data_IF_199042256563
#
_entry.id   IF_199042256563
#
_cell.length_a   1.000
_cell.length_b   1.000
_cell.length_c   1.000
_cell.angle_alpha   90.00
_cell.angle_beta   90.00
_cell.angle_gamma   90.00
#
_symmetry.space_group_name_H-M   'P 1'
#
loop_
_entity.id
_entity.type
_entity.pdbx_description
1 polymer ?
#
# COMPACT_ATOMS: atom_id res chain seq x y z
N UNK A 1 -4.55 47.07 33.05
CA UNK A 1 -4.85 46.90 31.60
C UNK A 1 -3.55 45.92 31.27
N UNK A 2 -4.18 44.47 30.48
CA UNK A 2 -3.32 43.30 30.40
C UNK A 2 -2.92 43.46 28.20
N UNK A 3 -2.21 42.88 27.42
CA UNK A 3 -2.17 42.26 26.90
C UNK A 3 -0.75 41.49 27.03
N UNK A 4 -0.74 39.88 25.91
CA UNK A 4 -1.69 38.81 25.70
C UNK A 4 -0.93 38.01 25.55
N UNK A 5 -1.31 36.54 25.80
CA UNK A 5 -1.23 35.29 25.93
C UNK A 5 -1.27 34.79 24.34
N UNK A 6 -0.40 34.49 23.87
CA UNK A 6 -0.79 33.98 22.34
C UNK A 6 -0.38 32.37 22.63
N UNK A 7 -1.45 31.81 22.99
CA UNK A 7 -1.80 30.59 23.21
C UNK A 7 -1.53 30.14 22.11
N UNK A 8 -1.28 29.92 21.01
CA UNK A 8 -1.14 29.06 19.66
C UNK A 8 -2.32 27.61 20.06
N UNK A 9 -3.30 27.63 20.07
CA UNK A 9 -4.54 26.35 20.23
C UNK A 9 -4.58 25.96 18.58
N UNK A 10 -3.70 25.39 18.30
CA UNK A 10 -4.04 24.72 16.82
C UNK A 10 -4.82 23.57 16.76
N UNK A 11 -6.12 24.01 16.98
CA UNK A 11 -7.26 22.78 17.39
C UNK A 11 -7.30 22.39 15.33
N UNK A 12 -6.16 20.74 15.62
CA UNK A 12 -6.78 20.36 14.28
C UNK A 12 -7.98 19.41 13.95
N UNK A 13 -8.96 20.11 14.05
CA UNK A 13 -10.04 19.67 13.24
C UNK A 13 -9.70 18.72 11.94
N UNK A 14 -9.21 17.27 12.55
CA UNK A 14 -9.62 15.98 10.99
C UNK A 14 -10.84 15.57 11.20
N UNK A 15 -11.40 16.33 10.49
CA UNK A 15 -12.63 15.86 9.44
C UNK A 15 -12.79 15.99 7.97
N UNK A 16 -12.26 14.52 7.55
CA UNK A 16 -12.12 14.09 6.45
C UNK A 16 -11.83 12.84 6.31
N UNK A 17 -12.94 12.18 5.77
CA UNK A 17 -13.75 10.85 5.23
C UNK A 17 -13.49 9.22 5.84
N UNK A 18 -14.43 9.81 6.69
CA UNK A 18 -14.99 8.69 6.92
C UNK A 18 -15.55 7.75 5.57
N UNK A 19 -14.60 7.12 4.46
CA UNK A 19 -14.81 6.17 3.41
C UNK A 19 -13.84 5.13 3.46
N UNK A 20 -12.63 5.08 4.18
CA UNK A 20 -11.85 3.90 4.11
C UNK A 20 -12.40 2.39 4.87
N UNK A 21 -13.39 2.64 5.73
CA UNK A 21 -13.10 2.03 7.26
C UNK A 21 -14.04 0.76 6.69
N UNK A 22 -14.95 0.32 5.08
CA UNK A 22 -15.85 -0.36 4.83
C UNK A 22 -15.15 -2.17 4.11
N UNK A 23 -14.20 -1.98 3.72
CA UNK A 23 -13.51 -2.45 2.49
C UNK A 23 -12.66 -3.72 3.08
N UNK A 24 -12.41 -4.22 4.24
CA UNK A 24 -11.38 -4.92 4.57
C UNK A 24 -12.52 -6.27 5.23
N UNK A 25 -13.23 -5.69 5.72
CA UNK A 25 -14.09 -7.13 6.24
C UNK A 25 -14.63 -7.99 5.09
N UNK A 26 -14.56 -7.48 4.00
CA UNK A 26 -14.95 -8.17 2.65
C UNK A 26 -13.77 -9.30 1.96
N UNK A 27 -12.77 -8.97 2.88
CA UNK A 27 -11.35 -9.98 2.87
C UNK A 27 -11.34 -11.09 2.79
N UNK A 28 -12.51 -11.77 3.55
CA UNK A 28 -12.38 -12.90 4.20
C UNK A 28 -12.77 -14.19 3.64
N UNK A 29 -12.95 -14.31 2.10
CA UNK A 29 -12.82 -15.72 1.40
C UNK A 29 -11.79 -16.09 0.53
N UNK A 30 -11.25 -17.16 0.42
CA UNK A 30 -10.02 -17.48 0.25
C UNK A 30 -9.63 -17.64 -1.36
N UNK A 31 -10.69 -17.84 -1.99
CA UNK A 31 -10.42 -17.80 -3.28
C UNK A 31 -10.74 -16.00 -3.88
N UNK A 32 -11.40 -15.52 -3.56
CA UNK A 32 -11.73 -14.00 -3.40
C UNK A 32 -10.28 -13.49 -2.99
N UNK A 33 -9.75 -13.77 -1.66
CA UNK A 33 -8.88 -13.27 -1.62
C UNK A 33 -7.85 -13.71 -2.69
N UNK A 34 -7.22 -14.49 -3.19
CA UNK A 34 -5.90 -14.43 -4.07
C UNK A 34 -6.69 -13.52 -5.10
N UNK A 35 -7.50 -13.49 -5.50
CA UNK A 35 -8.05 -12.59 -6.73
C UNK A 35 -7.55 -11.09 -6.42
N UNK A 36 -8.41 -10.64 -5.46
CA UNK A 36 -8.08 -9.49 -4.61
C UNK A 36 -6.53 -8.92 -4.42
N UNK A 37 -5.43 -9.95 -3.91
CA UNK A 37 -4.36 -9.85 -3.83
C UNK A 37 -3.49 -9.52 -5.21
N UNK A 38 -3.85 -9.89 -6.14
CA UNK A 38 -3.47 -9.98 -7.35
C UNK A 38 -3.74 -8.52 -8.01
N UNK A 39 -5.05 -8.37 -8.15
CA UNK A 39 -5.84 -7.19 -8.58
C UNK A 39 -4.68 -6.20 -8.08
N UNK A 40 -4.61 -5.89 -6.64
CA UNK A 40 -4.34 -4.94 -5.65
C UNK A 40 -2.64 -4.73 -6.41
N UNK A 41 -1.74 -5.95 -6.43
CA UNK A 41 -0.37 -6.13 -6.58
C UNK A 41 -0.11 -5.37 -8.08
N UNK A 42 -1.21 -5.72 -9.15
CA UNK A 42 -1.30 -5.30 -10.64
C UNK A 42 -1.80 -3.70 -10.64
N UNK A 43 -2.29 -2.89 -9.86
CA UNK A 43 -2.49 -1.50 -9.52
C UNK A 43 -1.16 -0.95 -9.00
N UNK A 44 -0.79 -1.36 -8.01
CA UNK A 44 0.35 -0.79 -7.34
C UNK A 44 1.75 -1.01 -7.58
N UNK A 45 1.83 -2.08 -8.65
CA UNK A 45 3.06 -2.54 -9.32
C UNK A 45 2.99 -0.92 -10.84
N UNK A 46 1.59 -1.05 -11.13
CA UNK A 46 1.56 -0.15 -12.13
C UNK A 46 1.96 1.02 -12.25
N UNK A 47 1.23 1.69 -10.94
CA UNK A 47 2.27 2.83 -10.42
C UNK A 47 3.19 2.60 -10.26
N UNK A 48 3.62 1.93 -9.30
CA UNK A 48 5.60 2.25 -9.09
C UNK A 48 6.56 1.83 -10.45
N UNK A 49 5.80 1.03 -11.46
CA UNK A 49 6.68 1.21 -12.26
C UNK A 49 6.67 2.64 -13.40
N UNK A 50 6.03 3.35 -13.18
CA UNK A 50 5.73 4.70 -13.67
C UNK A 50 6.94 5.72 -13.21
N UNK A 51 6.72 5.63 -11.32
CA UNK A 51 8.09 5.92 -11.05
C UNK A 51 9.64 5.94 -11.41
N UNK A 52 10.73 7.05 -11.33
CA UNK A 52 11.25 6.94 -12.26
C UNK A 52 12.67 6.77 -11.54
N UNK A 53 13.09 6.20 -10.46
CA UNK A 53 14.30 5.78 -9.77
C UNK A 53 13.65 4.40 -9.10
N UNK A 54 14.72 3.16 -8.69
CA UNK A 54 14.19 2.36 -8.13
C UNK A 54 14.45 2.24 -6.45
N UNK A 55 14.75 3.56 -6.04
CA UNK A 55 14.70 4.05 -4.66
C UNK A 55 13.31 4.62 -4.46
N UNK A 56 12.95 5.79 -5.30
CA UNK A 56 11.54 5.76 -5.04
C UNK A 56 10.87 4.65 -5.51
N UNK A 57 10.85 3.81 -6.19
CA UNK A 57 9.60 2.46 -6.07
C UNK A 57 9.67 1.95 -4.63
N UNK A 58 10.93 1.41 -3.83
CA UNK A 58 11.18 0.84 -3.26
C UNK A 58 10.41 1.42 -2.21
N UNK A 59 11.12 2.94 -1.70
CA UNK A 59 9.97 3.46 -0.59
C UNK A 59 8.54 3.68 -0.58
N UNK A 60 8.00 3.62 -1.89
CA UNK A 60 6.59 3.68 -2.12
C UNK A 60 5.89 2.15 -1.66
N UNK A 61 6.65 1.32 -2.30
CA UNK A 61 6.11 -0.10 -1.90
C UNK A 61 6.13 -0.41 -0.24
N UNK A 62 7.33 0.16 0.40
CA UNK A 62 7.27 0.31 1.75
C UNK A 62 6.37 0.87 2.94
N UNK A 63 5.53 2.24 1.95
CA UNK A 63 4.46 2.74 2.63
C UNK A 63 3.09 2.12 2.54
N UNK A 64 3.27 1.21 1.06
CA UNK A 64 2.21 0.63 0.97
C UNK A 64 1.86 -0.67 1.68
N UNK A 65 3.13 -1.09 2.20
CA UNK A 65 3.39 -2.09 3.25
C UNK A 65 2.63 -1.96 4.25
N UNK A 66 3.10 -0.60 4.89
CA UNK A 66 2.83 -0.28 6.50
C UNK A 66 1.09 0.38 6.13
N UNK A 67 0.28 0.58 5.17
CA UNK A 67 -0.83 0.63 4.99
C UNK A 67 -1.62 -0.44 5.06
N UNK A 68 -1.05 -1.92 4.21
CA UNK A 68 -1.78 -2.81 4.50
C UNK A 68 -1.71 -3.54 5.95
N UNK A 69 -1.14 -3.23 6.31
CA UNK A 69 -0.22 -3.77 8.01
C UNK A 69 -1.48 -3.26 8.68
N UNK A 70 -1.72 -1.91 9.24
CA UNK A 70 -2.27 -0.70 9.84
C UNK A 70 -3.82 -1.17 9.25
N UNK A 71 -4.31 -1.26 8.18
CA UNK A 71 -5.42 -1.51 7.29
C UNK A 71 -6.11 -3.01 8.40
N UNK A 72 -5.12 -4.58 8.16
CA UNK A 72 -5.47 -5.33 8.00
C UNK A 72 -5.14 -5.90 10.13
N UNK A 73 -4.66 -4.91 10.56
CA UNK A 73 -4.43 -4.70 12.15
C UNK A 73 -5.91 -4.35 12.96
N UNK A 74 -6.10 -2.84 11.85
CA UNK A 74 -7.63 -2.49 12.68
C UNK A 74 -8.65 -3.43 12.29
N UNK A 75 -9.03 -4.61 11.72
CA UNK A 75 -9.52 -5.23 11.53
C UNK A 75 -9.29 -6.44 12.21
N UNK A 76 -8.90 -6.73 12.88
CA UNK A 76 -8.50 -7.62 14.20
C UNK A 76 -8.04 -8.78 14.07
N UNK A 77 -6.89 -8.13 12.65
CA UNK A 77 -5.71 -9.64 12.30
C UNK A 77 -4.63 -9.20 13.18
N UNK A 78 -4.28 -10.38 13.56
CA UNK A 78 -2.90 -10.53 14.53
C UNK A 78 -1.57 -9.37 13.55
N UNK A 79 -1.07 -8.44 14.46
CA UNK A 79 -0.04 -8.01 13.70
C UNK A 79 0.96 -8.95 12.89
N UNK A 80 1.48 -10.01 13.66
CA UNK A 80 1.98 -11.40 12.72
C UNK A 80 1.90 -11.75 11.65
N UNK A 81 0.21 -11.80 11.34
CA UNK A 81 -0.43 -12.52 10.09
C UNK A 81 -0.47 -11.12 9.01
N UNK A 82 -1.01 -10.16 9.53
CA UNK A 82 -1.12 -8.74 9.02
C UNK A 82 0.49 -8.24 8.36
N UNK A 83 1.61 -8.55 8.96
CA UNK A 83 2.67 -8.52 8.56
C UNK A 83 2.81 -9.29 7.61
N UNK A 84 2.59 -10.63 7.74
CA UNK A 84 3.05 -11.71 6.32
C UNK A 84 2.11 -11.78 4.84
N UNK A 85 0.74 -11.03 5.80
CA UNK A 85 -0.11 -10.82 4.43
C UNK A 85 0.73 -9.81 3.71
N UNK A 86 1.26 -8.21 4.81
CA UNK A 86 1.43 -7.50 3.78
C UNK A 86 2.48 -7.49 2.94
N UNK A 87 3.54 -8.01 3.45
CA UNK A 87 4.67 -8.81 2.84
C UNK A 87 4.45 -9.88 1.14
N UNK A 88 3.53 -10.49 1.24
CA UNK A 88 2.96 -11.53 0.19
C UNK A 88 2.37 -10.63 -1.11
N UNK A 89 2.08 -9.36 -0.50
CA UNK A 89 1.08 -8.68 -1.33
C UNK A 89 2.20 -7.95 -2.27
N UNK A 90 2.90 -7.02 -1.43
CA UNK A 90 4.46 -6.33 -1.76
C UNK A 90 5.10 -6.93 -2.53
N UNK A 91 5.14 -8.47 -2.41
CA UNK A 91 6.38 -9.43 -2.87
C UNK A 91 5.77 -9.50 -4.61
N UNK A 92 4.58 -9.80 -4.22
CA UNK A 92 3.86 -9.97 -5.86
C UNK A 92 3.51 -8.65 -6.67
N UNK A 93 3.59 -7.29 -6.25
CA UNK A 93 3.59 -6.11 -6.49
C UNK A 93 5.20 -5.94 -7.40
N UNK A 94 6.16 -6.19 -6.50
CA UNK A 94 7.36 -6.16 -7.00
C UNK A 94 7.82 -6.94 -8.21
N UNK A 95 7.24 -8.17 -7.93
CA UNK A 95 7.57 -8.89 -8.99
C UNK A 95 6.88 -8.54 -10.70
N UNK A 96 5.77 -8.61 -10.59
CA UNK A 96 4.58 -7.71 -11.75
C UNK A 96 5.66 -6.03 -12.10
N UNK A 97 5.46 -5.62 -11.06
CA UNK A 97 6.37 -3.93 -11.68
C UNK A 97 7.81 -4.67 -11.91
N UNK A 98 8.57 -5.39 -11.76
CA UNK A 98 10.01 -5.60 -12.16
C UNK A 98 9.51 -6.56 -13.78
N UNK A 99 8.90 -6.99 -13.94
CA UNK A 99 8.09 -7.74 -15.45
C UNK A 99 7.49 -6.44 -16.74
N UNK A 100 7.15 -5.32 -15.99
CA UNK A 100 6.42 -4.15 -16.53
C UNK A 100 7.52 -3.56 -17.14
N UNK A 101 8.59 -3.42 -16.30
CA UNK A 101 9.89 -2.57 -16.43
C UNK A 101 10.80 -3.01 -17.56
N UNK A 102 10.88 -4.67 -17.19
CA UNK A 102 11.53 -5.34 -18.69
C UNK A 102 11.01 -5.47 -19.84
N UNK A 103 9.32 -5.15 -19.86
CA UNK A 103 8.71 -4.99 -21.18
C UNK A 103 9.36 -3.54 -21.90
N UNK A 104 9.04 -2.76 -21.26
CA UNK A 104 9.35 -1.13 -21.48
C UNK A 104 10.85 -1.16 -21.93
N UNK A 105 11.68 -1.71 -21.21
CA UNK A 105 13.07 -1.48 -21.89
C UNK A 105 13.43 -2.44 -23.56
N UNK A 106 12.34 -3.06 -23.67
CA UNK A 106 12.15 -3.50 -25.00
C UNK A 106 13.29 -4.77 -24.73
N UNK A 107 13.57 -5.68 -23.01
CA UNK A 107 14.05 -6.72 -23.30
C UNK A 107 12.84 -7.92 -23.36
N UNK A 108 13.24 -8.54 -24.52
CA UNK A 108 12.15 -9.39 -24.54
C UNK A 108 12.88 -10.85 -23.61
N UNK A 109 11.41 -11.37 -23.50
CA UNK A 109 11.80 -12.12 -22.24
C UNK A 109 12.46 -13.73 -22.92
N UNK A 110 13.65 -13.79 -21.81
CA UNK A 110 14.99 -14.71 -22.69
C UNK A 110 15.49 -15.04 -21.73
N UNK A 111 14.88 -16.56 -21.94
CA UNK A 111 15.86 -17.66 -21.00
C UNK A 111 15.55 -17.90 -19.61
N UNK A 112 15.64 -19.20 -19.32
CA UNK A 112 15.72 -20.26 -19.63
C UNK A 112 14.41 -21.14 -19.76
#
# INVERSE_FOLDING_TARGET
MNPVQVRLHLKVECRGTQRRQGHLLDWMMTEDLTKKIVVWAAEIAGYAAQLPSRQVREAYLAERRDELVAGAVAEGVTERDAAILADACVNAARAIMTELLAHRAGVPKGRA
#
